data_IF_707740015208
#
_entry.id   IF_707740015208
#
_cell.length_a   1.000
_cell.length_b   1.000
_cell.length_c   1.000
_cell.angle_alpha   90.00
_cell.angle_beta   90.00
_cell.angle_gamma   90.00
#
_symmetry.space_group_name_H-M   'P 1'
#
loop_
_entity.id
_entity.type
_entity.pdbx_description
1 polymer ?
#
# COMPACT_ATOMS: atom_id res chain seq x y z
N UNK A 1 -12.73 7.23 -16.89
CA UNK A 1 -13.60 7.20 -15.67
C UNK A 1 -13.76 8.03 -14.77
N UNK A 2 -14.63 8.83 -14.61
CA UNK A 2 -14.35 9.70 -12.83
C UNK A 2 -14.96 8.87 -11.95
N UNK A 3 -14.11 8.78 -11.00
CA UNK A 3 -14.40 8.15 -9.77
C UNK A 3 -14.55 9.27 -8.79
N UNK A 4 -16.10 9.57 -8.27
CA UNK A 4 -16.21 10.50 -7.07
C UNK A 4 -15.92 9.64 -5.47
N UNK A 5 -14.92 10.60 -4.95
CA UNK A 5 -14.73 10.48 -3.78
C UNK A 5 -15.56 10.99 -2.77
N UNK A 6 -16.01 10.55 -1.90
CA UNK A 6 -16.63 10.88 -0.58
C UNK A 6 -15.87 10.78 0.11
N UNK A 7 -15.72 12.11 1.05
CA UNK A 7 -15.00 12.96 2.05
C UNK A 7 -15.85 13.65 2.96
N UNK A 8 -15.82 12.89 4.36
CA UNK A 8 -16.39 13.66 5.51
C UNK A 8 -16.02 15.04 5.62
N UNK A 9 -16.64 15.84 6.57
CA UNK A 9 -16.90 17.57 6.54
C UNK A 9 -15.00 17.45 6.98
N UNK A 10 -14.64 16.51 8.11
CA UNK A 10 -13.68 17.20 9.07
C UNK A 10 -12.47 16.70 8.21
N UNK A 11 -12.70 15.62 7.33
CA UNK A 11 -11.29 15.39 5.98
C UNK A 11 -11.26 16.36 5.16
N UNK A 12 -12.26 17.06 4.69
CA UNK A 12 -12.81 17.92 3.82
C UNK A 12 -12.14 19.25 4.21
N UNK A 13 -12.37 19.93 5.25
CA UNK A 13 -11.71 21.19 5.80
C UNK A 13 -10.45 21.06 5.46
N UNK A 14 -9.85 19.72 6.48
CA UNK A 14 -8.24 19.49 6.56
C UNK A 14 -7.71 19.87 5.22
N UNK A 15 -8.18 18.97 4.04
CA UNK A 15 -7.40 19.08 2.46
C UNK A 15 -8.25 20.68 2.01
N UNK A 16 -9.17 21.19 2.77
CA UNK A 16 -8.87 22.80 1.75
C UNK A 16 -7.98 23.64 2.74
N UNK A 17 -8.01 23.28 3.82
CA UNK A 17 -6.52 23.93 4.53
C UNK A 17 -5.27 24.39 3.99
N UNK A 18 -4.87 22.76 3.24
CA UNK A 18 -3.49 22.35 2.97
C UNK A 18 -3.54 22.78 1.71
N UNK A 19 -4.82 22.63 0.84
CA UNK A 19 -5.03 23.58 -0.16
C UNK A 19 -4.42 25.29 -0.25
N UNK A 20 -5.82 25.90 0.26
CA UNK A 20 -4.79 27.01 0.83
C UNK A 20 -3.50 27.49 0.98
N UNK A 21 -2.97 26.86 1.71
CA UNK A 21 -1.83 26.87 2.57
C UNK A 21 -0.30 26.54 1.45
N UNK A 22 -0.71 25.67 0.96
CA UNK A 22 0.15 25.26 -0.27
C UNK A 22 0.01 25.10 -1.80
N UNK A 23 -0.77 26.16 -2.75
CA UNK A 23 -1.04 26.19 -3.42
C UNK A 23 -1.66 25.13 -4.08
N UNK A 24 -1.12 23.89 -3.72
CA UNK A 24 -1.74 22.43 -4.40
C UNK A 24 -3.24 22.33 -4.60
N UNK A 25 -3.62 21.45 -5.87
CA UNK A 25 -5.06 21.23 -5.23
C UNK A 25 -5.55 19.89 -4.81
N UNK A 26 -6.49 20.01 -4.25
CA UNK A 26 -6.95 18.77 -3.91
C UNK A 26 -6.55 17.07 -4.47
N UNK A 27 -6.64 17.60 -5.73
CA UNK A 27 -6.31 15.94 -6.39
C UNK A 27 -4.41 16.28 -6.23
N UNK A 28 -3.84 16.81 -6.18
CA UNK A 28 -2.42 16.95 -5.87
C UNK A 28 -1.88 16.00 -4.67
N UNK A 29 -2.66 16.50 -3.96
CA UNK A 29 -2.63 16.57 -2.33
C UNK A 29 -3.19 14.86 -2.28
N UNK A 30 -4.01 14.48 -2.57
CA UNK A 30 -5.07 12.93 -2.79
C UNK A 30 -3.83 12.39 -3.62
N UNK A 31 -3.35 12.57 -4.54
CA UNK A 31 -2.27 11.77 -5.60
C UNK A 31 -1.08 11.75 -4.54
N UNK A 32 -0.73 12.89 -3.62
CA UNK A 32 0.67 12.94 -3.03
C UNK A 32 0.53 11.37 -2.10
N UNK A 33 -0.67 11.62 -1.06
CA UNK A 33 -0.83 10.55 -0.16
C UNK A 33 -0.83 9.12 -0.50
N UNK A 34 -1.56 9.21 -1.45
CA UNK A 34 -2.14 7.82 -2.10
C UNK A 34 -0.56 7.21 -2.95
N UNK A 35 0.28 8.30 -3.61
CA UNK A 35 1.63 7.89 -3.87
C UNK A 35 2.29 6.88 -2.75
N UNK A 36 2.24 7.54 -2.10
CA UNK A 36 3.16 7.10 -0.13
C UNK A 36 2.81 5.76 -0.25
N UNK A 37 1.35 5.00 -0.27
CA UNK A 37 1.11 3.51 0.23
C UNK A 37 1.15 2.97 -0.87
N UNK A 38 1.81 3.21 -1.99
CA UNK A 38 1.25 2.37 -3.83
C UNK A 38 2.21 1.24 -3.35
N UNK A 39 3.01 1.13 -2.74
CA UNK A 39 3.80 -0.33 -2.27
C UNK A 39 2.91 -1.15 -1.68
N UNK A 40 2.55 -0.85 -1.06
CA UNK A 40 1.40 -1.46 0.15
C UNK A 40 0.11 -1.96 -0.21
N UNK A 41 -0.62 -1.17 -0.68
CA UNK A 41 -1.53 -1.22 -1.88
C UNK A 41 -1.38 -2.54 -2.97
N UNK A 42 -0.47 -2.33 -3.34
CA UNK A 42 -0.09 -3.37 -4.52
C UNK A 42 0.41 -4.89 -3.90
N UNK A 43 1.14 -4.74 -2.80
CA UNK A 43 1.48 -5.95 -2.16
C UNK A 43 -0.19 -6.45 -1.26
N UNK A 44 -0.76 -5.45 -0.73
CA UNK A 44 -2.16 -6.44 -0.46
C UNK A 44 -3.00 -6.71 -1.72
N UNK A 45 -2.96 -6.01 -2.97
CA UNK A 45 -3.62 -6.72 -3.68
C UNK A 45 -3.13 -8.14 -4.22
N UNK A 46 -1.93 -7.77 -4.28
CA UNK A 46 -1.32 -9.39 -4.52
C UNK A 46 -1.59 -10.50 -3.93
N UNK A 47 -1.35 -10.13 -2.42
CA UNK A 47 -1.88 -10.92 -1.65
C UNK A 47 -3.14 -11.13 -1.58
N UNK A 48 -4.20 -10.55 -1.95
CA UNK A 48 -5.39 -11.07 -2.05
C UNK A 48 -6.20 -11.65 -3.75
N UNK A 49 -5.34 -11.22 -4.41
CA UNK A 49 -5.31 -12.45 -5.85
C UNK A 49 -4.53 -13.82 -5.10
N UNK A 50 -3.61 -13.66 -4.23
CA UNK A 50 -3.58 -14.99 -4.48
C UNK A 50 -3.98 -16.07 -3.07
N UNK A 51 -4.85 -14.77 -2.31
CA UNK A 51 -5.65 -15.85 -1.17
C UNK A 51 -7.21 -14.68 -1.03
N UNK A 52 -8.06 -15.58 -2.47
CA UNK A 52 -9.50 -14.39 -2.28
C UNK A 52 -10.07 -14.46 -0.44
N UNK A 53 -9.86 -15.40 -0.34
CA UNK A 53 -10.52 -15.59 1.40
C UNK A 53 -10.50 -14.19 2.51
N UNK A 54 -8.79 -13.70 1.83
CA UNK A 54 -8.23 -12.52 2.74
C UNK A 54 -9.31 -10.97 2.45
N UNK A 55 -10.18 -11.11 1.52
CA UNK A 55 -11.06 -10.13 0.79
C UNK A 55 -11.12 -8.90 2.12
N UNK A 56 -12.46 -9.65 2.57
CA UNK A 56 -12.83 -8.91 3.68
C UNK A 56 -11.77 -8.67 4.86
N UNK A 57 -10.87 -9.39 5.17
CA UNK A 57 -9.78 -8.43 6.37
C UNK A 57 -9.28 -7.58 5.65
N UNK A 58 -8.74 -7.37 4.39
CA UNK A 58 -7.83 -6.92 3.40
C UNK A 58 -8.98 -5.73 3.04
N UNK A 59 -10.51 -5.52 3.34
CA UNK A 59 -11.01 -4.38 3.26
C UNK A 59 -11.54 -3.67 5.00
N UNK A 60 -11.01 -4.66 5.93
CA UNK A 60 -11.28 -3.95 6.98
C UNK A 60 -10.05 -3.21 7.28
N UNK A 61 -8.77 -4.11 6.96
CA UNK A 61 -7.68 -3.56 7.47
C UNK A 61 -7.44 -1.87 6.65
N UNK A 62 -7.85 -1.89 5.71
CA UNK A 62 -7.82 -0.92 5.01
C UNK A 62 -8.92 0.71 5.80
N UNK A 63 -10.36 0.55 6.08
CA UNK A 63 -10.46 0.78 6.88
C UNK A 63 -10.41 0.85 8.45
N UNK A 64 -9.96 0.28 8.79
CA UNK A 64 -9.17 0.59 10.43
C UNK A 64 -8.08 0.92 10.20
N UNK A 65 -6.93 1.22 9.05
CA UNK A 65 -5.66 2.37 9.11
C UNK A 65 -5.47 3.08 9.95
N UNK A 66 -4.77 2.99 10.59
CA UNK A 66 -4.24 3.69 11.97
C UNK A 66 -2.96 3.95 11.86
N UNK A 67 -2.35 3.97 13.42
CA UNK A 67 -1.14 4.72 13.76
C UNK A 67 0.03 3.75 12.72
N UNK A 68 -0.46 2.36 12.66
CA UNK A 68 0.22 1.69 12.54
C UNK A 68 0.62 1.20 10.59
N UNK A 69 1.77 1.26 10.27
CA UNK A 69 1.76 0.82 8.83
C UNK A 69 1.09 -0.33 8.89
N UNK A 70 0.74 -0.05 7.30
CA UNK A 70 -0.09 -0.86 6.35
C UNK A 70 0.92 -2.17 5.99
N UNK A 71 2.10 -2.06 5.87
CA UNK A 71 2.81 -3.56 5.87
C UNK A 71 2.74 -4.05 6.86
N UNK A 72 2.46 -3.67 8.40
CA UNK A 72 2.34 -4.19 9.32
C UNK A 72 1.14 -5.25 9.64
N UNK A 73 0.20 -4.24 8.99
CA UNK A 73 -1.18 -5.26 8.70
C UNK A 73 -1.50 -6.18 7.96
N UNK A 74 -0.78 -6.25 6.54
CA UNK A 74 -0.80 -7.11 5.72
C UNK A 74 0.04 -8.24 6.24
N UNK A 75 1.17 -8.30 7.14
CA UNK A 75 1.60 -9.30 7.41
C UNK A 75 0.66 -10.23 8.56
N UNK A 76 0.19 -9.44 9.03
CA UNK A 76 -1.23 -10.23 9.96
C UNK A 76 -2.06 -10.64 9.46
N UNK A 77 -2.80 -10.25 8.41
CA UNK A 77 -3.62 -11.14 8.25
C UNK A 77 -2.96 -12.17 6.77
N UNK A 78 -1.77 -12.13 6.49
CA UNK A 78 -1.39 -13.27 5.76
C UNK A 78 -1.21 -14.69 6.36
N UNK A 79 -1.10 -15.85 5.32
CA UNK A 79 -1.15 -16.83 5.36
C UNK A 79 0.76 -16.87 6.66
N UNK A 80 0.71 -17.99 7.79
CA UNK A 80 1.85 -18.15 7.95
C UNK A 80 2.74 -18.10 7.23
N UNK A 81 4.32 -17.60 7.65
CA UNK A 81 5.28 -17.41 6.73
C UNK A 81 5.49 -16.77 5.56
N UNK A 82 4.05 -15.70 5.06
CA UNK A 82 4.26 -15.07 4.23
C UNK A 82 5.58 -14.07 4.06
N UNK A 83 5.96 -13.55 3.01
CA UNK A 83 7.14 -12.80 3.01
C UNK A 83 6.71 -11.81 1.88
N UNK A 84 6.43 -10.45 2.17
CA UNK A 84 5.98 -9.78 1.03
C UNK A 84 7.37 -9.66 -0.07
N UNK A 85 6.32 -8.78 -1.48
CA UNK A 85 7.37 -8.74 -2.24
C UNK A 85 8.67 -8.06 -2.28
N UNK A 86 8.92 -7.31 -1.48
CA UNK A 86 9.89 -6.57 -1.35
C UNK A 86 10.93 -7.87 -0.92
N UNK A 87 10.58 -8.51 0.67
CA UNK A 87 11.67 -9.42 1.17
C UNK A 87 11.47 -10.48 0.48
N UNK A 88 10.73 -11.04 -0.42
CA UNK A 88 10.91 -12.01 -1.82
C UNK A 88 11.80 -11.40 -2.89
N UNK A 89 11.50 -10.36 -3.89
CA UNK A 89 13.19 -9.64 -4.35
C UNK A 89 14.64 -9.49 -3.55
N UNK A 90 14.43 -9.32 -2.26
CA UNK A 90 15.78 -9.03 -1.47
C UNK A 90 16.82 -9.93 -1.39
N UNK A 91 15.76 -11.26 -1.46
CA UNK A 91 16.04 -12.57 -0.98
C UNK A 91 16.17 -13.41 -2.05
N UNK A 92 16.13 -12.81 -3.66
CA UNK A 92 15.97 -13.20 -4.80
C UNK A 92 17.31 -12.95 -5.50
N UNK A 93 17.62 -11.34 -4.92
CA UNK A 93 18.61 -10.50 -4.95
C UNK A 93 20.40 -10.70 -4.48
N UNK A 94 20.09 -11.27 -3.16
CA UNK A 94 20.94 -11.78 -2.36
C UNK A 94 21.63 -13.32 -3.16
N UNK A 95 20.88 -13.81 -3.45
CA UNK A 95 21.21 -15.28 -4.25
C UNK A 95 21.68 -15.07 -5.36
N UNK A 96 21.38 -14.37 -6.20
CA UNK A 96 22.08 -14.07 -7.77
C UNK A 96 23.50 -13.25 -7.36
N UNK A 97 23.45 -12.67 -6.09
CA UNK A 97 24.78 -12.10 -5.93
C UNK A 97 25.95 -12.99 -5.59
N UNK A 98 25.68 -13.82 -4.81
CA UNK A 98 26.38 -14.97 -3.77
C UNK A 98 26.10 -16.02 -4.87
N UNK A 99 25.84 -15.96 -5.78
CA UNK A 99 25.99 -17.62 -7.23
C UNK A 99 26.09 -16.75 -8.60
N UNK A 100 26.76 -16.35 -8.36
CA UNK A 100 27.25 -15.60 -9.65
C UNK A 100 27.46 -16.60 -11.03
N UNK A 101 26.39 -16.91 -11.83
CA UNK A 101 25.92 -17.98 -12.55
C UNK A 101 27.46 -18.18 -13.30
N UNK A 102 27.95 -19.47 -13.39
CA UNK A 102 29.27 -19.84 -13.98
C UNK A 102 28.33 -19.68 -15.87
N UNK A 103 29.43 -18.36 -16.36
CA UNK A 103 29.08 -17.62 -17.52
C UNK A 103 29.94 -19.37 -18.61
N UNK A 104 28.79 -20.33 -19.34
CA UNK A 104 29.25 -21.01 -20.01
C UNK A 104 28.96 -20.13 -21.48
#
# INVERSE_FOLDING_TARGET
MIHHINLDDDTSELLQAHTMLTGLTDNDLINRLLSAHVSELHELLALVNANSKLREQAANLLLSFGPESLSEGIKRIAPSGYRTLGEQFDCEVAQLIASPRKMR
#
